data_IF_130278385984
#
_entry.id   IF_130278385984
#
_cell.length_a   1.000
_cell.length_b   1.000
_cell.length_c   1.000
_cell.angle_alpha   90.00
_cell.angle_beta   90.00
_cell.angle_gamma   90.00
#
_symmetry.space_group_name_H-M   'P 1'
#
loop_
_entity.id
_entity.type
_entity.pdbx_description
1 polymer ?
#
# COMPACT_ATOMS: atom_id res chain seq x y z
N UNK A 1 16.99 -20.26 0.90
CA UNK A 1 17.03 -18.64 1.01
C UNK A 1 17.49 -18.00 3.09
N UNK A 2 17.32 -17.12 2.92
CA UNK A 2 17.83 -16.33 4.10
C UNK A 2 16.50 -15.42 4.57
N UNK A 3 15.85 -15.97 5.89
CA UNK A 3 15.04 -14.83 6.40
C UNK A 3 15.68 -13.24 6.68
N UNK A 4 14.90 -11.93 5.54
CA UNK A 4 16.06 -10.36 5.37
C UNK A 4 15.64 -10.18 6.97
N UNK A 5 15.06 -10.60 7.67
CA UNK A 5 14.91 -9.91 9.52
C UNK A 5 15.65 -10.27 10.20
N UNK A 6 15.78 -11.91 10.29
CA UNK A 6 16.33 -12.35 11.64
C UNK A 6 17.66 -13.76 10.87
N UNK A 7 17.78 -13.45 9.34
CA UNK A 7 18.88 -14.27 9.19
C UNK A 7 18.79 -15.57 8.71
N UNK A 8 17.76 -16.17 9.66
CA UNK A 8 17.81 -17.84 9.75
C UNK A 8 17.31 -18.49 8.62
N UNK A 9 17.55 -19.78 8.05
CA UNK A 9 17.09 -20.21 6.96
C UNK A 9 15.48 -20.13 6.94
N UNK A 10 15.09 -20.43 5.81
CA UNK A 10 13.46 -20.11 5.60
C UNK A 10 13.48 -19.97 4.00
N UNK A 11 12.17 -20.92 3.90
CA UNK A 11 11.69 -20.83 2.23
C UNK A 11 11.00 -19.28 1.77
N UNK A 12 10.85 -18.80 2.85
CA UNK A 12 10.14 -17.45 2.78
C UNK A 12 11.13 -16.13 2.71
N UNK A 13 10.65 -15.38 2.22
CA UNK A 13 11.71 -14.05 2.59
C UNK A 13 11.69 -13.65 3.88
N UNK A 14 10.83 -13.49 4.63
CA UNK A 14 10.44 -12.99 6.04
C UNK A 14 10.01 -14.40 6.58
N UNK A 15 10.26 -15.22 7.52
CA UNK A 15 9.84 -16.41 7.93
C UNK A 15 9.14 -16.21 8.99
N UNK A 16 7.82 -17.36 8.90
CA UNK A 16 6.75 -17.36 9.66
C UNK A 16 7.12 -16.63 11.42
N UNK A 17 7.86 -16.84 12.21
CA UNK A 17 8.42 -16.44 13.31
C UNK A 17 8.78 -15.06 13.37
N UNK A 18 9.62 -14.53 11.85
CA UNK A 18 9.35 -12.83 11.90
C UNK A 18 8.17 -12.30 11.78
N UNK A 19 7.37 -12.59 10.69
CA UNK A 19 6.14 -12.25 10.72
C UNK A 19 4.58 -12.03 11.83
N UNK A 20 5.04 -13.25 12.58
CA UNK A 20 4.25 -12.99 14.03
C UNK A 20 4.73 -12.53 14.55
N UNK A 21 6.07 -12.39 15.22
CA UNK A 21 6.27 -11.22 15.60
C UNK A 21 6.48 -9.77 15.64
N UNK A 22 7.11 -9.43 14.61
CA UNK A 22 6.95 -8.48 14.05
C UNK A 22 5.90 -7.73 13.07
N UNK A 23 5.13 -8.31 12.55
CA UNK A 23 4.16 -8.01 11.39
C UNK A 23 2.99 -8.03 12.17
N UNK A 24 3.32 -7.78 13.54
CA UNK A 24 1.36 -7.15 13.91
C UNK A 24 0.84 -6.00 13.19
N UNK A 25 -0.25 -5.87 12.55
CA UNK A 25 -1.05 -5.23 11.98
C UNK A 25 -1.75 -4.43 13.06
N UNK A 26 -1.62 -3.35 13.64
CA UNK A 26 -2.99 -2.43 14.29
C UNK A 26 -3.79 -1.69 13.62
N UNK A 27 -5.01 -1.82 13.40
CA UNK A 27 -5.78 -0.70 12.60
C UNK A 27 -5.71 0.68 13.29
N UNK A 28 -5.03 1.78 13.05
CA UNK A 28 -5.51 2.57 13.08
C UNK A 28 -6.71 3.86 12.30
N UNK A 29 -7.66 4.51 12.64
CA UNK A 29 -7.89 5.26 12.14
C UNK A 29 -8.23 6.89 12.32
N UNK A 30 -7.87 7.93 11.37
CA UNK A 30 -7.89 9.17 11.48
C UNK A 30 -8.73 9.85 10.62
N UNK A 31 -9.70 10.62 11.39
CA UNK A 31 -10.64 11.26 10.29
C UNK A 31 -9.57 12.83 9.74
N UNK A 32 -9.70 13.02 8.98
CA UNK A 32 -8.97 14.19 8.31
C UNK A 32 -9.90 15.22 8.10
N UNK A 33 -11.18 14.74 7.41
CA UNK A 33 -12.57 15.32 7.56
C UNK A 33 -13.92 14.84 7.34
N UNK A 34 -15.01 15.78 7.50
CA UNK A 34 -16.31 14.59 7.36
C UNK A 34 -16.06 13.40 6.66
N UNK A 35 -15.75 13.51 5.00
CA UNK A 35 -15.75 12.47 4.20
C UNK A 35 -14.36 11.96 3.60
N UNK A 36 -13.47 12.14 4.58
CA UNK A 36 -12.10 11.72 4.03
C UNK A 36 -11.60 11.38 5.59
N UNK A 37 -11.02 9.94 5.68
CA UNK A 37 -10.78 8.74 6.66
C UNK A 37 -9.13 8.34 6.18
N UNK A 38 -8.32 8.75 6.88
CA UNK A 38 -7.02 8.13 6.74
C UNK A 38 -7.01 6.38 7.52
N UNK A 39 -6.60 5.46 6.93
CA UNK A 39 -6.23 3.90 7.38
C UNK A 39 -4.69 3.73 7.48
N UNK A 40 -4.06 3.32 8.59
CA UNK A 40 -2.76 3.23 8.63
C UNK A 40 -2.79 1.96 9.69
N UNK A 41 -1.75 0.59 9.04
CA UNK A 41 -1.81 -0.87 9.76
C UNK A 41 -0.42 -0.73 10.39
N UNK A 42 0.57 0.22 10.34
CA UNK A 42 1.72 -0.07 10.97
C UNK A 42 2.34 1.54 11.72
N UNK A 43 3.29 1.19 12.26
CA UNK A 43 3.78 2.62 12.51
C UNK A 43 4.96 2.65 11.06
N UNK A 44 5.55 3.70 11.04
CA UNK A 44 6.38 3.65 10.21
C UNK A 44 7.69 3.34 10.40
N UNK A 45 8.05 3.79 11.60
CA UNK A 45 9.45 2.93 12.23
C UNK A 45 9.30 1.45 12.37
N UNK A 46 8.36 1.03 12.45
CA UNK A 46 8.21 -0.44 12.75
C UNK A 46 8.71 -1.41 11.27
N UNK A 47 8.29 -0.59 10.16
CA UNK A 47 8.23 -1.19 8.66
C UNK A 47 8.92 -0.40 7.56
N UNK A 48 9.62 0.81 8.12
CA UNK A 48 10.36 1.32 7.32
C UNK A 48 11.29 0.33 6.23
N UNK A 49 12.18 -0.34 6.67
CA UNK A 49 12.94 -0.75 5.91
C UNK A 49 12.40 -2.00 5.25
N UNK A 50 11.08 -2.17 5.43
CA UNK A 50 10.80 -3.53 4.44
C UNK A 50 9.85 -2.78 3.70
N UNK A 51 9.49 -1.31 3.48
CA UNK A 51 9.06 -0.47 2.96
C UNK A 51 9.79 0.25 1.60
N UNK A 52 10.65 0.60 1.93
CA UNK A 52 12.21 0.86 1.57
C UNK A 52 12.99 -0.60 0.30
N UNK A 53 12.18 -1.53 0.59
CA UNK A 53 12.19 -2.89 -0.69
C UNK A 53 11.51 -2.59 -2.12
N UNK A 54 10.80 -1.78 -2.09
CA UNK A 54 10.06 -1.31 -3.24
C UNK A 54 11.07 -0.78 -4.00
N UNK A 55 11.93 -0.70 -3.67
CA UNK A 55 13.45 -0.29 -4.92
C UNK A 55 14.37 -1.46 -5.31
N UNK A 56 13.98 -2.69 -4.54
CA UNK A 56 14.89 -3.91 -4.07
C UNK A 56 13.87 -4.91 -5.57
N UNK A 57 14.48 -5.45 -6.39
CA UNK A 57 14.06 -7.05 -7.18
C UNK A 57 13.32 -7.72 -6.13
N UNK A 58 13.29 -7.80 -5.55
CA UNK A 58 12.39 -8.80 -4.31
C UNK A 58 11.58 -8.28 -3.73
N UNK A 59 11.16 -6.99 -4.29
CA UNK A 59 9.92 -6.18 -3.28
C UNK A 59 8.76 -6.73 -2.93
N UNK A 60 8.58 -6.69 -4.60
CA UNK A 60 7.12 -7.69 -4.62
C UNK A 60 6.81 -8.67 -3.25
N UNK A 61 7.77 -9.78 -3.38
CA UNK A 61 7.52 -10.73 -2.06
C UNK A 61 7.00 -10.12 -0.71
N UNK A 62 8.18 -9.00 -0.30
CA UNK A 62 7.89 -8.31 0.87
C UNK A 62 6.02 -7.60 1.24
N UNK A 63 6.02 -7.17 -0.35
CA UNK A 63 4.96 -6.57 -0.27
C UNK A 63 3.48 -6.97 -0.06
N UNK A 64 3.65 -8.50 -0.62
CA UNK A 64 2.30 -9.24 -0.56
C UNK A 64 2.24 -10.08 0.75
N UNK A 65 3.70 -9.84 1.88
CA UNK A 65 3.33 -10.59 3.02
C UNK A 65 2.83 -9.11 3.97
N UNK A 66 3.38 -8.13 3.41
CA UNK A 66 2.78 -7.22 4.53
C UNK A 66 1.37 -7.06 3.80
N UNK A 67 0.96 -6.70 3.11
CA UNK A 67 -0.69 -7.07 2.62
C UNK A 67 -1.76 -8.05 2.92
N UNK A 68 -0.75 -9.16 2.76
CA UNK A 68 -1.34 -10.32 3.62
C UNK A 68 -1.70 -10.33 4.52
N UNK A 69 -1.07 -9.79 5.70
CA UNK A 69 -1.02 -9.82 7.08
C UNK A 69 -1.96 -8.36 7.33
N UNK A 70 -2.39 -7.30 6.43
CA UNK A 70 -2.62 -6.10 6.62
C UNK A 70 -3.84 -6.00 6.09
N UNK A 71 -3.96 -5.54 4.41
CA UNK A 71 -4.92 -5.24 3.77
C UNK A 71 -6.18 -6.26 3.84
N UNK A 72 -5.54 -7.38 3.53
CA UNK A 72 -6.58 -8.36 2.99
C UNK A 72 -7.10 -9.00 4.27
N UNK A 73 -6.61 -8.87 5.56
CA UNK A 73 -7.74 -8.87 7.13
C UNK A 73 -7.98 -7.69 6.83
N UNK A 74 -8.03 -6.62 6.65
CA UNK A 74 -9.05 -5.18 6.48
C UNK A 74 -10.14 -5.56 5.64
N UNK A 75 -10.04 -5.76 4.20
CA UNK A 75 -10.75 -6.44 3.40
C UNK A 75 -11.74 -7.10 3.70
N UNK A 76 -11.39 -8.21 4.36
CA UNK A 76 -12.06 -9.57 5.11
C UNK A 76 -13.24 -8.95 6.21
N UNK A 77 -12.98 -7.99 6.76
CA UNK A 77 -13.55 -7.31 7.70
C UNK A 77 -14.35 -5.95 7.25
N UNK A 78 -14.09 -5.51 6.10
CA UNK A 78 -14.79 -3.98 5.79
C UNK A 78 -16.09 -4.77 4.87
N UNK A 79 -17.18 -4.26 5.65
CA UNK A 79 -18.81 -3.92 5.24
C UNK A 79 -18.90 -2.81 4.99
N UNK A 80 -19.55 -2.63 3.31
CA UNK A 80 -19.99 -1.35 3.08
C UNK A 80 -20.91 -1.97 2.23
N UNK A 81 -22.56 -0.97 1.64
CA UNK A 81 -23.75 -1.43 1.47
C UNK A 81 -22.90 -1.27 -0.48
N UNK A 82 -23.01 -0.55 -0.50
CA UNK A 82 -22.23 -0.40 -2.20
C UNK A 82 -20.82 -0.97 -2.64
N UNK A 83 -20.73 -1.27 -4.06
CA UNK A 83 -19.39 -1.57 -4.37
C UNK A 83 -18.53 -0.35 -4.34
N UNK A 84 -17.35 -0.64 -3.65
CA UNK A 84 -16.19 0.59 -3.62
C UNK A 84 -14.95 0.57 -4.32
N UNK A 85 -14.40 1.00 -4.94
CA UNK A 85 -13.40 1.29 -5.70
C UNK A 85 -12.31 1.44 -4.94
N UNK A 86 -10.94 0.05 -5.42
CA UNK A 86 -9.54 0.61 -4.44
C UNK A 86 -8.64 0.53 -5.64
N UNK A 87 -8.28 2.21 -5.57
CA UNK A 87 -7.17 2.60 -6.91
C UNK A 87 -5.99 2.62 -6.56
N UNK A 88 -5.16 2.11 -7.07
CA UNK A 88 -4.26 2.14 -6.71
C UNK A 88 -2.82 3.76 -7.13
N UNK A 89 -2.43 4.05 -6.33
CA UNK A 89 -1.91 5.60 -6.69
C UNK A 89 -0.84 5.20 -7.71
N UNK A 90 -0.69 5.58 -8.88
CA UNK A 90 0.11 5.40 -9.92
C UNK A 90 1.60 5.63 -9.45
N UNK A 91 2.58 4.80 -9.08
CA UNK A 91 3.96 5.11 -8.87
C UNK A 91 5.08 4.51 -10.04
N UNK A 92 5.73 5.01 -10.22
CA UNK A 92 6.54 4.77 -11.52
C UNK A 92 7.14 2.75 -11.35
N UNK A 93 6.35 1.74 -12.21
CA UNK A 93 6.56 0.51 -11.74
C UNK A 93 8.46 0.42 -11.95
N UNK A 94 9.23 -0.26 -10.97
CA UNK A 94 10.36 -0.49 -10.64
C UNK A 94 10.64 -2.13 -10.60
N UNK A 95 11.56 -2.84 -11.59
CA UNK A 95 11.96 -4.50 -11.30
C UNK A 95 10.47 -5.33 -11.41
N UNK A 96 9.93 -4.90 -12.67
CA UNK A 96 8.20 -4.88 -12.90
C UNK A 96 7.28 -5.30 -12.26
N UNK A 97 7.21 -4.26 -11.11
CA UNK A 97 5.84 -4.44 -10.02
C UNK A 97 6.06 -3.19 -9.58
N UNK A 98 4.73 -2.76 -9.26
CA UNK A 98 3.96 -1.54 -8.47
C UNK A 98 3.20 -2.12 -7.18
N UNK A 99 3.79 -1.65 -5.95
CA UNK A 99 3.63 -1.98 -4.35
C UNK A 99 2.49 -1.38 -4.61
N UNK A 100 2.18 -0.49 -4.72
CA UNK A 100 0.62 0.19 -4.71
C UNK A 100 -0.43 -0.91 -5.15
N UNK A 101 -0.09 -1.35 -6.40
CA UNK A 101 -1.15 -2.33 -7.33
C UNK A 101 -1.08 -3.52 -6.23
N UNK A 102 -0.05 -4.11 -5.95
CA UNK A 102 -0.19 -5.45 -4.90
C UNK A 102 -0.86 -5.11 -3.74
N UNK A 103 -0.69 -4.04 -2.86
CA UNK A 103 -1.44 -3.52 -1.77
C UNK A 103 -3.47 -3.17 -2.31
N UNK A 104 -3.32 -3.20 -3.54
CA UNK A 104 -4.84 -3.01 -3.94
C UNK A 104 -5.74 -4.53 -4.23
N UNK A 105 -4.62 -5.05 -5.03
CA UNK A 105 -4.89 -6.46 -4.77
C UNK A 105 -5.50 -8.04 -3.76
N UNK A 106 -4.52 -6.89 -2.72
CA UNK A 106 -5.27 -7.96 -1.53
C UNK A 106 -6.31 -6.94 -0.83
N UNK A 107 -6.46 -6.05 -1.10
CA UNK A 107 -8.29 -5.47 -1.09
C UNK A 107 -9.18 -5.93 -1.74
N UNK A 108 -9.30 -6.92 -2.64
CA UNK A 108 -10.48 -7.39 -3.21
C UNK A 108 -11.44 -8.44 -2.19
N UNK A 109 -12.79 -8.06 -2.37
CA UNK A 109 -13.30 -8.65 -1.64
C UNK A 109 -14.77 -8.29 -1.76
N UNK A 110 -15.87 -8.73 -1.46
CA UNK A 110 -17.27 -8.91 -1.47
C UNK A 110 -17.08 -7.30 -1.82
N UNK A 111 -17.23 -6.69 -1.03
CA UNK A 111 -17.74 -4.94 -1.16
C UNK A 111 -16.62 -3.96 -1.84
N UNK A 112 -15.32 -4.45 -1.94
CA UNK A 112 -14.28 -3.63 -2.60
C UNK A 112 -13.70 -4.68 -4.05
N UNK A 113 -13.79 -3.45 -5.37
CA UNK A 113 -12.90 -3.59 -6.56
C UNK A 113 -11.78 -3.04 -6.90
N UNK A 114 -11.02 -3.50 -6.94
CA UNK A 114 -9.35 -3.44 -7.69
C UNK A 114 -9.61 -2.69 -8.90
N UNK A 115 -9.42 -1.79 -9.16
CA UNK A 115 -9.18 -0.68 -9.94
C UNK A 115 -7.33 -0.34 -10.42
N UNK A 116 -6.38 -0.82 -11.33
CA UNK A 116 -5.46 -0.77 -11.96
C UNK A 116 -5.68 0.15 -12.78
N UNK A 117 -4.49 0.88 -13.02
CA UNK A 117 -3.82 2.08 -14.46
C UNK A 117 -5.14 2.56 -14.46
N UNK A 118 -6.10 3.30 -13.39
CA UNK A 118 -6.74 4.46 -13.70
C UNK A 118 -6.59 5.65 -12.69
N UNK A 119 -5.63 5.45 -12.22
CA UNK A 119 -4.69 6.85 -11.68
C UNK A 119 -3.79 6.92 -11.63
N UNK A 120 -2.66 7.61 -12.61
CA UNK A 120 -1.57 7.86 -13.08
C UNK A 120 -0.92 9.23 -12.92
N UNK A 121 0.36 8.97 -12.54
CA UNK A 121 0.95 10.68 -12.42
C UNK A 121 1.51 11.03 -13.79
N UNK A 122 1.41 12.07 -14.29
CA UNK A 122 2.03 12.97 -15.51
C UNK A 122 2.95 13.21 -15.28
N UNK A 123 3.57 13.66 -14.23
CA UNK A 123 5.10 14.02 -13.89
C UNK A 123 5.75 12.94 -12.96
N UNK A 124 7.44 13.22 -13.01
CA UNK A 124 8.36 12.27 -12.05
C UNK A 124 8.60 13.31 -11.03
N UNK A 125 7.98 14.05 -10.16
CA UNK A 125 8.14 14.52 -9.01
C UNK A 125 8.42 13.71 -7.73
N UNK A 126 9.60 13.82 -7.25
CA UNK A 126 10.06 12.63 -6.43
C UNK A 126 10.39 13.14 -4.38
N UNK A 127 9.24 12.76 -3.92
CA UNK A 127 9.00 13.71 -2.61
C UNK A 127 9.84 13.38 -1.60
N UNK A 128 10.30 11.80 -1.76
CA UNK A 128 11.27 11.04 -0.88
C UNK A 128 12.30 11.94 -0.29
N UNK A 129 12.43 12.52 1.07
CA UNK A 129 13.51 13.14 1.41
C UNK A 129 13.21 15.21 1.42
N UNK A 130 12.05 15.17 0.90
CA UNK A 130 12.09 16.89 0.78
C UNK A 130 11.06 16.87 1.65
N UNK A 131 11.26 18.39 2.31
CA UNK A 131 10.03 19.06 2.95
C UNK A 131 8.52 19.18 2.48
N UNK A 132 7.84 19.82 3.65
CA UNK A 132 6.56 19.91 2.74
C UNK A 132 6.39 20.68 1.88
N UNK A 133 7.17 22.14 1.87
CA UNK A 133 7.28 23.05 1.18
C UNK A 133 7.57 23.27 -0.52
N UNK A 134 8.46 21.92 -0.68
CA UNK A 134 8.66 21.60 -1.58
C UNK A 134 7.50 20.98 -2.08
N UNK A 135 6.92 20.33 -1.46
CA UNK A 135 5.66 19.13 -1.63
C UNK A 135 4.78 19.73 -2.49
N UNK A 136 4.49 21.01 -1.15
CA UNK A 136 2.97 21.96 -1.85
C UNK A 136 3.21 22.65 -2.87
N UNK A 137 4.80 23.52 -3.56
CA UNK A 137 5.08 23.95 -4.78
C UNK A 137 5.26 22.92 -5.79
N UNK A 138 5.66 21.97 -5.59
CA UNK A 138 5.99 20.85 -6.78
C UNK A 138 4.82 19.99 -6.74
N UNK A 139 3.81 19.99 -7.18
CA UNK A 139 2.49 19.60 -7.35
C UNK A 139 2.15 17.89 -7.66
N UNK A 140 2.15 17.27 -8.16
CA UNK A 140 2.28 15.61 -8.82
C UNK A 140 0.99 16.13 -9.70
N UNK A 141 1.05 16.44 -10.95
CA UNK A 141 -0.48 16.45 -11.83
C UNK A 141 -0.95 14.81 -12.05
N UNK A 142 -1.86 14.57 -11.06
CA UNK A 142 -2.42 13.13 -11.58
C UNK A 142 -3.48 13.07 -12.86
N UNK A 143 -3.73 12.07 -13.47
CA UNK A 143 -4.72 12.04 -14.40
C UNK A 143 -5.43 10.61 -13.94
N UNK A 144 -6.92 10.88 -13.92
CA UNK A 144 -7.62 9.95 -13.51
C UNK A 144 -8.36 9.38 -14.54
N UNK A 145 -8.23 7.95 -14.98
CA UNK A 145 -9.43 7.80 -16.64
C UNK A 145 -10.27 6.56 -16.22
N UNK A 146 -10.59 6.43 -14.56
CA UNK A 146 -11.94 5.66 -14.02
C UNK A 146 -13.33 6.25 -14.82
N UNK A 147 -14.07 5.58 -14.07
CA UNK A 147 -15.62 6.63 -14.00
C UNK A 147 -15.63 7.52 -12.44
N UNK A 148 -16.77 8.36 -12.53
CA UNK A 148 -16.44 9.01 -11.67
C UNK A 148 -17.28 7.64 -10.46
N UNK A 149 -16.49 7.87 -9.39
CA UNK A 149 -17.38 7.29 -7.87
C UNK A 149 -18.08 8.07 -6.89
N UNK A 150 -18.75 7.67 -6.14
CA UNK A 150 -19.37 8.55 -5.23
C UNK A 150 -18.08 8.39 -3.85
N UNK A 151 -17.88 6.88 -4.10
CA UNK A 151 -16.44 6.83 -3.02
C UNK A 151 -15.35 5.86 -3.77
N UNK A 152 -14.31 5.78 -3.22
CA UNK A 152 -13.19 5.56 -3.00
C UNK A 152 -12.12 5.00 -1.66
N UNK A 153 -11.36 4.17 -2.21
CA UNK A 153 -10.26 4.08 -1.42
C UNK A 153 -8.92 4.19 -2.43
N UNK A 154 -7.92 4.99 -2.08
CA UNK A 154 -7.08 4.92 -2.12
C UNK A 154 -5.97 4.59 -1.68
N UNK A 155 -4.66 3.89 -2.31
CA UNK A 155 -3.60 3.27 -2.13
C UNK A 155 -2.46 3.95 -2.63
#
# INVERSE_FOLDING_TARGET
>A
MRCISCHSLSLKIICTSCQEKLLKPSLHQRELTKDFSVYSFYKYDEVSELINTKYQFYGDRVYNILASLSFQKFAKNFEYENLIGAIAVDDHTRHNFSHTAILVKHLKSKSIIPKYDVLKAQNHVKYAGKDLEFRKSNKRDFFYKGKQNSQVILV
#
